data_IF_698789988168
#
_entry.id   IF_698789988168
#
_cell.length_a   1.000
_cell.length_b   1.000
_cell.length_c   1.000
_cell.angle_alpha   90.00
_cell.angle_beta   90.00
_cell.angle_gamma   90.00
#
_symmetry.space_group_name_H-M   'P 1'
#
loop_
_entity.id
_entity.type
_entity.pdbx_description
1 polymer ?
#
# COMPACT_ATOMS: atom_id res chain seq x y z
N UNK A 1 11.86 11.85 6.96
CA UNK A 1 12.41 11.08 8.00
C UNK A 1 11.80 9.47 8.31
N UNK A 2 12.08 8.85 9.18
CA UNK A 2 10.95 7.47 8.97
C UNK A 2 10.51 7.61 9.08
N UNK A 3 9.64 8.29 10.76
CA UNK A 3 8.35 8.75 10.95
C UNK A 3 7.24 9.36 9.99
N UNK A 4 7.78 9.78 8.48
CA UNK A 4 6.92 10.15 7.71
C UNK A 4 6.56 9.11 6.85
N UNK A 5 6.89 8.38 6.60
CA UNK A 5 6.57 7.28 6.03
C UNK A 5 5.49 5.98 6.18
N UNK A 6 4.71 6.11 5.41
CA UNK A 6 3.35 4.89 5.60
C UNK A 6 3.53 3.78 4.85
N UNK A 7 3.95 2.50 5.24
CA UNK A 7 3.68 1.52 4.24
C UNK A 7 3.01 0.34 4.62
N UNK A 8 1.84 0.16 3.64
CA UNK A 8 1.08 -0.63 3.35
C UNK A 8 1.18 -1.79 2.89
N UNK A 9 0.75 -3.07 2.43
CA UNK A 9 0.97 -4.06 2.16
C UNK A 9 -0.26 -4.84 2.00
N UNK A 10 -1.05 -6.20 1.24
CA UNK A 10 -1.74 -6.71 1.19
C UNK A 10 -1.57 -8.26 1.36
N UNK A 11 -1.96 -9.17 1.42
CA UNK A 11 -1.36 -10.95 1.62
C UNK A 11 -0.78 -11.27 0.74
N UNK A 12 0.39 -12.13 1.33
CA UNK A 12 1.27 -12.69 0.19
C UNK A 12 2.68 -12.63 0.47
N UNK A 13 3.60 -13.44 -0.14
CA UNK A 13 5.22 -13.51 0.34
C UNK A 13 5.86 -12.12 0.60
N UNK A 14 5.34 -11.23 -0.64
CA UNK A 14 5.75 -10.13 -0.85
C UNK A 14 4.94 -9.05 -0.14
N UNK A 15 4.16 -9.51 0.64
CA UNK A 15 3.33 -8.49 1.39
C UNK A 15 3.99 -8.07 3.06
N UNK A 16 4.94 -9.10 3.03
CA UNK A 16 6.25 -8.77 4.29
C UNK A 16 7.28 -7.96 4.16
N UNK A 17 7.39 -7.57 2.93
CA UNK A 17 8.13 -6.66 2.62
C UNK A 17 8.02 -4.96 3.52
N UNK A 18 7.46 -4.46 3.79
CA UNK A 18 7.10 -3.19 5.02
C UNK A 18 7.62 -3.91 6.17
N UNK A 19 7.67 -5.03 6.75
CA UNK A 19 7.89 -5.55 7.66
C UNK A 19 9.58 -5.73 8.24
N UNK A 20 10.42 -5.62 6.86
CA UNK A 20 11.68 -5.61 6.75
C UNK A 20 12.65 -4.54 6.63
N UNK A 21 11.96 -3.58 6.35
CA UNK A 21 13.07 -2.17 6.34
C UNK A 21 12.08 -1.03 7.07
N UNK A 22 12.78 0.24 7.19
CA UNK A 22 12.30 1.10 7.91
C UNK A 22 11.45 1.44 9.28
N UNK A 23 12.41 0.31 10.01
CA UNK A 23 11.35 -0.34 11.64
C UNK A 23 10.53 0.83 12.58
N UNK A 24 10.76 2.57 12.33
CA UNK A 24 10.78 3.62 13.11
C UNK A 24 9.86 4.20 12.06
N UNK A 25 9.16 3.77 11.05
CA UNK A 25 7.61 4.21 10.42
C UNK A 25 6.81 3.48 10.49
N UNK A 26 5.32 3.87 9.55
CA UNK A 26 4.18 3.34 9.95
C UNK A 26 3.86 2.23 9.25
N UNK A 27 3.46 0.92 9.40
CA UNK A 27 3.32 -0.63 8.88
C UNK A 27 1.99 -0.41 9.40
N UNK A 28 1.34 -1.22 8.23
CA UNK A 28 -0.12 -1.53 8.26
C UNK A 28 -0.07 -2.96 7.10
N UNK A 29 -0.31 -3.70 7.49
CA UNK A 29 -0.65 -4.91 6.57
C UNK A 29 -2.31 -5.18 6.57
N UNK A 30 -2.79 -4.78 5.63
CA UNK A 30 -4.17 -4.70 5.30
C UNK A 30 -4.70 -6.50 4.59
N UNK A 31 -6.23 -6.24 4.14
CA UNK A 31 -6.52 -7.85 3.65
C UNK A 31 -6.31 -8.31 2.31
N UNK A 32 -6.32 -9.52 1.80
CA UNK A 32 -5.83 -9.74 0.58
C UNK A 32 -6.33 -8.57 -0.56
N UNK A 33 -5.89 -7.77 -1.28
CA UNK A 33 -6.47 -7.28 -2.53
C UNK A 33 -6.91 -5.68 -2.03
N UNK A 34 -6.93 -5.58 -1.03
CA UNK A 34 -7.31 -4.33 -0.10
C UNK A 34 -6.88 -3.18 0.27
N UNK A 35 -5.37 -3.58 -0.21
CA UNK A 35 -3.90 -2.66 0.27
C UNK A 35 -4.74 -1.38 -0.57
N UNK A 36 -4.75 -0.88 -1.92
CA UNK A 36 -4.84 0.35 -2.66
C UNK A 36 -6.17 0.60 -2.02
N UNK A 37 -7.18 0.38 -1.56
CA UNK A 37 -8.38 0.91 -0.59
C UNK A 37 -8.27 1.66 0.35
N UNK A 38 -7.45 0.53 1.61
CA UNK A 38 -6.74 1.09 2.52
C UNK A 38 -5.72 2.51 2.44
N UNK A 39 -4.79 2.30 1.33
CA UNK A 39 -3.96 3.45 1.03
C UNK A 39 -4.65 4.38 0.64
N UNK A 40 -5.85 4.30 -0.12
CA UNK A 40 -6.72 5.82 -0.72
C UNK A 40 -7.22 6.31 0.64
N UNK A 41 -7.36 5.95 1.68
CA UNK A 41 -8.52 5.56 2.99
C UNK A 41 -7.38 6.98 3.73
N UNK A 42 -6.33 6.33 4.23
CA UNK A 42 -4.58 6.84 4.54
C UNK A 42 -4.36 8.04 4.21
N UNK A 43 -4.32 8.16 2.78
CA UNK A 43 -3.70 9.49 2.00
C UNK A 43 -4.46 10.19 1.95
N UNK A 44 -6.11 10.06 2.24
CA UNK A 44 -7.11 10.83 2.02
C UNK A 44 -7.25 11.35 3.49
N UNK A 45 -7.02 10.84 4.72
CA UNK A 45 -6.68 11.67 5.99
C UNK A 45 -5.60 12.02 6.08
N UNK A 46 -4.30 12.02 5.77
CA UNK A 46 -3.14 12.77 5.84
C UNK A 46 -2.33 12.91 4.69
N UNK A 47 -2.16 13.42 4.17
CA UNK A 47 -1.82 14.27 2.92
C UNK A 47 -0.09 14.60 2.82
N UNK A 48 0.44 14.36 4.44
CA UNK A 48 1.16 15.08 4.21
C UNK A 48 2.68 13.69 4.70
N UNK A 49 2.45 12.49 4.89
CA UNK A 49 2.87 11.05 4.58
C UNK A 49 3.20 10.98 2.93
N UNK A 50 4.49 10.00 3.08
CA UNK A 50 4.97 9.70 1.73
C UNK A 50 4.31 7.97 1.88
N UNK A 51 3.47 7.53 1.18
CA UNK A 51 3.03 6.57 1.33
C UNK A 51 3.37 5.46 0.10
N UNK A 52 4.14 3.89 0.84
CA UNK A 52 4.55 3.28 0.12
C UNK A 52 3.58 2.11 0.16
N UNK A 53 3.23 1.79 -0.79
CA UNK A 53 2.47 0.33 -1.05
C UNK A 53 2.67 -0.64 -1.75
N UNK A 54 3.42 -2.05 -0.88
CA UNK A 54 3.74 -3.76 -1.76
C UNK A 54 2.91 -4.49 -1.47
N UNK A 55 2.26 -5.42 -3.08
CA UNK A 55 1.54 -5.85 -3.09
C UNK A 55 2.10 -6.96 -4.22
N UNK A 56 1.75 -7.85 -4.09
CA UNK A 56 1.79 -9.34 -5.04
C UNK A 56 0.93 -8.88 -6.54
N UNK A 57 1.60 -9.41 -7.60
CA UNK A 57 0.84 -9.92 -8.69
C UNK A 57 -0.92 -10.32 -8.24
N UNK A 58 -1.11 -11.55 -7.72
CA UNK A 58 -2.22 -12.15 -7.42
C UNK A 58 -3.18 -11.32 -6.53
N UNK A 59 -2.39 -10.40 -5.68
CA UNK A 59 -3.06 -9.51 -4.33
C UNK A 59 -3.61 -8.39 -5.53
N UNK A 60 -2.91 -7.92 -6.34
CA UNK A 60 -2.89 -6.87 -7.14
C UNK A 60 -3.74 -6.72 -8.73
N UNK A 61 -3.34 -7.89 -9.66
CA UNK A 61 -3.98 -7.67 -10.81
C UNK A 61 -4.93 -8.86 -10.64
N UNK A 62 -5.40 -9.85 -9.63
CA UNK A 62 -6.37 -10.88 -9.26
C UNK A 62 -7.51 -10.11 -8.21
N UNK A 63 -7.54 -10.86 -7.29
CA UNK A 63 -8.45 -10.10 -6.10
C UNK A 63 -8.80 -8.97 -6.49
N UNK A 64 -8.08 -7.68 -6.45
CA UNK A 64 -7.41 -6.50 -5.78
C UNK A 64 -7.56 -5.44 -7.22
N UNK A 65 -7.88 -6.00 -8.32
CA UNK A 65 -7.63 -5.20 -10.00
C UNK A 65 -8.64 -3.93 -9.98
N UNK A 66 -9.86 -4.30 -9.22
CA UNK A 66 -11.19 -3.10 -9.08
C UNK A 66 -10.64 -1.89 -8.71
N UNK A 67 -9.98 -2.52 -7.14
CA UNK A 67 -9.54 -1.40 -6.45
C UNK A 67 -7.93 -0.42 -6.91
N UNK A 68 -7.18 -0.98 -7.33
CA UNK A 68 -6.22 -0.59 -7.97
C UNK A 68 -6.24 -0.20 -9.46
N UNK A 69 -6.94 -0.52 -9.97
CA UNK A 69 -7.47 0.90 -11.60
C UNK A 69 -8.22 1.49 -10.98
N UNK A 70 -8.74 1.39 -9.69
CA UNK A 70 -9.71 3.29 -9.41
C UNK A 70 -8.63 3.90 -8.37
N UNK A 71 -7.34 3.38 -7.62
CA UNK A 71 -6.47 4.31 -7.54
C UNK A 71 -5.47 4.77 -8.12
N UNK A 72 -5.39 4.35 -9.27
CA UNK A 72 -4.65 4.83 -10.42
C UNK A 72 -5.15 6.04 -11.15
N UNK A 73 -6.83 5.95 -11.20
CA UNK A 73 -7.74 6.42 -11.69
C UNK A 73 -8.40 7.74 -11.21
N UNK A 74 -7.70 8.08 -9.90
CA UNK A 74 -8.03 9.10 -9.05
C UNK A 74 -6.74 9.59 -8.67
N UNK A 75 -5.66 8.92 -9.28
CA UNK A 75 -4.52 9.74 -9.14
C UNK A 75 -3.79 10.21 -7.40
N UNK A 76 -4.02 8.99 -6.52
CA UNK A 76 -3.98 8.54 -5.49
C UNK A 76 -2.23 8.86 -5.03
N UNK A 77 -1.63 10.11 -4.49
CA UNK A 77 -0.22 10.06 -4.12
C UNK A 77 0.53 8.87 -2.99
N UNK A 78 0.95 8.07 -4.16
CA UNK A 78 1.65 6.75 -3.65
C UNK A 78 2.26 6.38 -4.32
N UNK A 79 3.65 5.96 -4.01
CA UNK A 79 4.24 4.36 -4.60
C UNK A 79 3.98 3.23 -4.32
N UNK A 80 3.43 2.23 -5.80
CA UNK A 80 2.83 1.27 -5.44
C UNK A 80 3.70 0.29 -6.33
N UNK A 81 4.19 -0.85 -5.51
CA UNK A 81 5.42 -1.74 -5.66
C UNK A 81 4.33 -3.16 -5.76
N UNK A 82 4.25 -3.56 -7.23
CA UNK A 82 3.72 -5.21 -7.43
C UNK A 82 5.42 -6.26 -7.20
N UNK A 83 5.36 -7.23 -6.60
CA UNK A 83 6.14 -7.87 -6.17
C UNK A 83 5.74 -9.72 -6.29
#
# INVERSE_FOLDING_TARGET
>A
PPHRVAKLSGIGCSSKTPTYFLGQSHGFNSVHGRMPSVLTGANAANRDLVYLGVSGDGDSASIGIGQFAHSMRRGVNMVYIVE
#
